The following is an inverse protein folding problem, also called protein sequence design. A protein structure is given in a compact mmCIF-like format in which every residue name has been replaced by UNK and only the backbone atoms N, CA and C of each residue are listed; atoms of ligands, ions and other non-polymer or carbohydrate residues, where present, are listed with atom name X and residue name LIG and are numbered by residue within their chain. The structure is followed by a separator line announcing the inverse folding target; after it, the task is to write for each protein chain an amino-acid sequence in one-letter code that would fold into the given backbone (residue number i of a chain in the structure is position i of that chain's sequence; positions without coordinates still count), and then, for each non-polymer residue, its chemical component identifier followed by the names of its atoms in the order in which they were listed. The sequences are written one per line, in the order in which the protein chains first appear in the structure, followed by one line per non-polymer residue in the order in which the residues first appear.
data_IF_402880825746
#
_entry.id   IF_402880825746
#
_cell.length_a   1.000
_cell.length_b   1.000
_cell.length_c   1.000
_cell.angle_alpha   90.00
_cell.angle_beta   90.00
_cell.angle_gamma   90.00
#
_symmetry.space_group_name_H-M   'P 1'
#
loop_
_entity.id
_entity.type
_entity.pdbx_description
1 polymer ?
#
# COMPACT_ATOMS: atom_id res chain seq x y z
N UNK A 1 2.16 16.87 7.72
CA UNK A 1 2.83 15.56 7.99
C UNK A 1 2.03 14.84 6.89
N UNK A 2 2.47 14.06 6.32
CA UNK A 2 1.84 13.05 4.82
C UNK A 2 1.38 11.72 5.41
N UNK A 3 0.68 11.25 6.28
CA UNK A 3 0.68 9.93 6.22
C UNK A 3 0.34 9.44 4.63
N UNK A 4 1.51 8.71 4.61
CA UNK A 4 1.94 7.86 3.09
C UNK A 4 1.49 6.59 3.53
N UNK A 5 0.61 5.74 2.97
CA UNK A 5 0.03 3.96 2.83
C UNK A 5 -0.04 3.37 3.99
N UNK A 6 -1.21 2.61 3.63
CA UNK A 6 -1.89 1.41 4.92
C UNK A 6 -1.21 0.60 5.48
N UNK A 7 0.42 0.59 5.59
CA UNK A 7 0.97 0.04 6.31
C UNK A 7 0.74 0.56 7.95
N UNK A 8 0.14 -0.10 8.74
CA UNK A 8 0.55 0.63 10.45
C UNK A 8 1.92 0.69 10.44
N UNK A 9 2.55 1.78 11.34
CA UNK A 9 3.46 1.80 11.58
C UNK A 9 4.28 1.11 11.73
N UNK A 10 3.93 -0.20 12.26
CA UNK A 10 4.69 -1.62 12.89
C UNK A 10 4.79 -2.82 11.94
N UNK A 11 3.99 -2.23 10.90
CA UNK A 11 4.33 -3.48 9.53
C UNK A 11 3.56 -4.32 9.12
N UNK A 12 3.44 -4.56 7.98
CA UNK A 12 2.49 -6.17 8.08
C UNK A 12 2.59 -7.62 8.53
N UNK A 13 0.96 -8.06 8.36
CA UNK A 13 1.30 -9.57 8.59
C UNK A 13 2.20 -10.38 7.58
N UNK A 14 2.49 -11.60 7.91
CA UNK A 14 3.28 -12.29 7.02
C UNK A 14 2.64 -12.55 5.65
N UNK A 15 1.10 -13.15 6.15
CA UNK A 15 0.72 -13.30 4.78
C UNK A 15 -0.09 -12.17 4.08
N UNK A 16 0.19 -10.95 4.64
CA UNK A 16 0.06 -9.61 3.29
C UNK A 16 0.96 -9.74 2.53
N UNK A 17 2.36 -9.70 3.53
CA UNK A 17 3.77 -9.97 2.44
C UNK A 17 3.69 -11.04 1.56
N UNK A 18 3.50 -11.91 1.51
CA UNK A 18 3.20 -13.11 0.68
C UNK A 18 2.17 -12.84 -0.14
N UNK A 19 0.73 -12.40 -0.34
CA UNK A 19 0.15 -11.75 -0.90
C UNK A 19 0.56 -10.63 -2.14
N UNK A 20 1.38 -9.41 -1.41
CA UNK A 20 1.54 -8.50 -2.38
C UNK A 20 3.24 -9.17 -2.98
N UNK A 21 3.81 -10.10 -2.67
CA UNK A 21 4.50 -10.26 -3.65
C UNK A 21 4.06 -11.10 -4.53
N UNK A 22 3.21 -12.40 -4.76
CA UNK A 22 2.45 -12.56 -5.52
C UNK A 22 1.87 -12.09 -6.50
N UNK A 23 1.36 -10.84 -5.96
CA UNK A 23 0.51 -9.45 -7.04
C UNK A 23 1.49 -9.26 -7.80
N UNK A 24 2.45 -8.45 -7.03
CA UNK A 24 3.93 -7.94 -7.65
C UNK A 24 4.74 -8.48 -8.93
N UNK A 25 4.70 -10.09 -8.50
CA UNK A 25 5.29 -10.55 -9.54
C UNK A 25 4.64 -11.14 -10.51
N UNK A 26 3.20 -11.23 -10.93
CA UNK A 26 2.77 -11.16 -12.07
C UNK A 26 2.23 -10.30 -12.30
N UNK A 27 3.16 -8.60 -12.34
CA UNK A 27 2.74 -7.52 -12.57
C UNK A 27 3.77 -6.22 -12.82
N UNK A 28 4.99 -7.04 -12.70
CA UNK A 28 5.87 -6.34 -12.27
C UNK A 28 6.83 -6.17 -13.99
N UNK A 29 7.51 -4.85 -13.99
CA UNK A 29 7.90 -4.77 -15.54
C UNK A 29 9.34 -5.31 -15.92
N UNK A 30 8.94 -6.69 -16.66
CA UNK A 30 10.12 -6.74 -17.06
C UNK A 30 10.62 -6.47 -17.83
N UNK A 31 12.25 -6.71 -17.77
CA UNK A 31 12.97 -6.16 -18.42
C UNK A 31 13.80 -6.65 -19.56
N UNK A 32 14.16 -6.93 -20.49
CA UNK A 32 15.01 -6.97 -21.40
C UNK A 32 16.31 -7.33 -20.98
N UNK A 33 16.39 -8.93 -21.66
CA UNK A 33 17.95 -9.93 -20.97
C UNK A 33 19.61 -8.86 -20.69
N UNK A 34 19.56 -8.15 -21.62
CA UNK A 34 20.51 -6.85 -21.44
C UNK A 34 20.72 -5.83 -20.90
N UNK A 35 18.89 -5.67 -20.14
CA UNK A 35 19.16 -4.71 -18.94
C UNK A 35 18.40 -4.44 -17.35
N UNK A 36 18.63 -6.60 -17.84
CA UNK A 36 17.87 -7.24 -16.50
C UNK A 36 18.72 -7.28 -15.86
N UNK A 37 19.04 -6.20 -13.96
CA UNK A 37 20.12 -6.07 -13.00
C UNK A 37 19.31 -6.39 -11.92
N UNK A 38 18.06 -7.06 -11.62
CA UNK A 38 17.26 -8.50 -10.81
C UNK A 38 16.48 -9.35 -11.72
N UNK A 39 16.91 -10.48 -11.25
CA UNK A 39 16.32 -11.70 -11.84
C UNK A 39 14.81 -11.63 -10.77
N UNK A 40 14.00 -11.92 -11.48
CA UNK A 40 12.49 -12.29 -10.70
C UNK A 40 12.53 -14.10 -10.73
N UNK A 41 12.14 -14.56 -10.36
CA UNK A 41 11.56 -16.06 -10.25
C UNK A 41 10.53 -16.26 -11.61
N UNK A 42 10.62 -17.41 -12.57
CA UNK A 42 9.58 -17.45 -13.64
C UNK A 42 8.52 -17.81 -13.36
N UNK A 43 7.75 -16.91 -14.37
CA UNK A 43 6.19 -17.26 -14.48
C UNK A 43 5.59 -18.92 -14.12
N UNK A 44 5.37 -18.57 -12.81
CA UNK A 44 4.61 -20.07 -12.48
C UNK A 44 3.37 -19.10 -12.37
N UNK A 45 2.86 -20.40 -12.71
CA UNK A 45 1.44 -21.01 -12.56
C UNK A 45 0.08 -19.59 -11.70
N UNK A 46 -0.95 -18.80 -11.98
CA UNK A 46 -1.53 -17.91 -11.72
C UNK A 46 -1.38 -17.73 -10.08
N UNK A 47 -1.15 -16.85 -9.05
CA UNK A 47 -0.68 -16.94 -7.72
C UNK A 47 -2.04 -17.23 -7.23
N UNK A 48 -2.46 -18.04 -6.28
CA UNK A 48 -3.63 -19.00 -5.59
C UNK A 48 -3.23 -18.07 -4.65
N UNK A 49 -4.19 -16.76 -4.54
CA UNK A 49 -4.05 -15.42 -3.53
C UNK A 49 -5.03 -16.17 -2.74
N UNK A 50 -4.59 -16.23 -1.03
CA UNK A 50 -5.67 -16.77 0.20
C UNK A 50 -5.65 -15.12 1.06
N UNK A 51 -6.79 -14.36 0.80
CA UNK A 51 -6.57 -13.48 1.88
C UNK A 51 -7.78 -13.90 2.76
N UNK A 52 -7.15 -13.48 4.25
CA UNK A 52 -8.00 -13.56 5.29
C UNK A 52 -9.36 -13.18 5.49
N UNK A 53 -9.42 -11.78 4.90
CA UNK A 53 -10.20 -10.88 5.47
C UNK A 53 -9.82 -9.81 3.99
N UNK A 54 -11.15 -8.69 4.16
CA UNK A 54 -11.40 -7.71 2.89
C UNK A 54 -9.89 -6.62 3.52
N UNK A 55 -9.69 -6.26 4.69
CA UNK A 55 -8.76 -5.75 5.10
C UNK A 55 -7.33 -5.92 4.08
N UNK A 56 -6.76 -7.23 4.88
CA UNK A 56 -5.66 -8.15 4.55
C UNK A 56 -5.54 -7.88 2.63
N UNK A 57 -6.26 -7.91 2.00
CA UNK A 57 -6.70 -7.91 0.29
C UNK A 57 -6.51 -6.80 0.28
N UNK A 58 -6.49 -5.56 0.77
CA UNK A 58 -7.00 -4.11 0.23
C UNK A 58 -5.18 -4.09 0.49
N UNK A 59 -4.68 -4.02 1.71
CA UNK A 59 -3.11 -4.03 2.10
C UNK A 59 -2.14 -4.73 1.27
N UNK A 60 -2.20 -6.00 0.88
CA UNK A 60 -1.65 -6.60 0.23
C UNK A 60 -1.46 -6.02 -1.60
N UNK A 61 -2.74 -5.74 -1.95
CA UNK A 61 -2.91 -5.20 -3.46
C UNK A 61 -1.90 -3.69 -3.25
N UNK A 62 -2.36 -2.55 -1.93
CA UNK A 62 -1.97 -1.35 -2.08
C UNK A 62 0.01 -1.65 -1.64
N UNK A 63 0.48 -2.48 -0.79
CA UNK A 63 1.84 -2.72 -0.86
C UNK A 63 2.28 -2.97 -2.15
N UNK A 64 1.90 -4.31 -2.90
CA UNK A 64 2.48 -4.60 -4.34
C UNK A 64 2.40 -3.14 -5.03
N UNK A 65 1.31 -2.51 -5.39
CA UNK A 65 1.20 -1.28 -6.01
C UNK A 65 1.97 -0.44 -5.79
N UNK A 66 2.46 -0.01 -4.67
CA UNK A 66 3.68 0.79 -3.88
C UNK A 66 4.56 0.17 -4.44
N UNK A 67 5.40 -0.74 -3.93
CA UNK A 67 6.43 -0.99 -4.41
C UNK A 67 6.42 -1.64 -6.09
N UNK A 68 5.47 -1.87 -6.59
CA UNK A 68 5.77 -1.72 -8.61
C UNK A 68 6.03 -0.39 -8.39
N UNK A 69 5.40 1.01 -8.26
CA UNK A 69 5.49 2.28 -8.85
C UNK A 69 7.03 2.20 -8.16
N UNK A 70 7.72 2.39 -7.48
CA UNK A 70 9.14 2.25 -6.87
C UNK A 70 9.92 1.18 -7.74
N UNK A 71 9.67 -0.16 -8.29
CA UNK A 71 10.35 -0.98 -9.04
C UNK A 71 11.53 -0.61 -9.35
N UNK A 72 12.36 0.55 -9.97
CA UNK A 72 13.38 1.08 -10.61
C UNK A 72 14.29 1.60 -9.44
N UNK A 73 14.15 1.98 -8.51
CA UNK A 73 14.53 2.72 -7.29
C UNK A 73 15.02 1.64 -6.33
N UNK A 74 14.04 0.44 -6.25
CA UNK A 74 13.91 -0.39 -5.09
C UNK A 74 15.46 -1.82 -5.99
N UNK A 75 15.07 -2.19 -6.99
CA UNK A 75 16.35 -2.51 -7.66
C UNK A 75 17.94 -1.82 -7.65
N UNK A 76 17.99 -0.47 -7.74
CA UNK A 76 19.13 0.27 -7.70
C UNK A 76 19.86 0.06 -6.37
N UNK A 77 18.48 0.31 -5.29
CA UNK A 77 18.96 0.01 -4.25
C UNK A 77 19.44 -1.40 -3.57
N UNK A 78 19.52 -2.33 -4.41
CA UNK A 78 19.62 -3.86 -4.22
C UNK A 78 20.65 -3.76 -4.72
N UNK A 79 21.45 -3.19 -5.79
CA UNK A 79 22.71 -3.32 -6.55
C UNK A 79 23.47 -2.37 -5.95
N UNK A 80 23.34 -1.41 -5.85
CA UNK A 80 24.24 -0.02 -5.32
C UNK A 80 24.65 -0.16 -3.77
N UNK A 81 23.87 -1.17 -3.05
CA UNK A 81 24.28 -1.68 -1.69
C UNK A 81 24.91 -2.77 -1.49
N UNK A 82 25.39 -3.52 -2.75
CA UNK A 82 26.06 -5.16 -3.04
C UNK A 82 25.10 -5.83 -2.11
N UNK A 83 23.88 -5.88 -2.10
CA UNK A 83 23.15 -7.05 -1.24
C UNK A 83 22.63 -7.99 -2.63
N UNK A 84 22.58 -7.35 -3.64
CA UNK A 84 22.32 -8.20 -4.61
C UNK A 84 23.32 -8.16 -6.01
N UNK A 85 23.68 -9.91 -6.37
CA UNK A 85 22.83 -10.70 -6.33
C UNK A 85 22.96 -11.31 -5.33
N UNK A 86 22.00 -12.13 -4.67
CA UNK A 86 21.99 -12.69 -3.25
C UNK A 86 21.76 -13.95 -3.06
N UNK A 87 23.18 -14.85 -3.09
CA UNK A 87 23.83 -16.53 -3.08
C UNK A 87 22.49 -16.99 -2.30
N UNK A 88 21.81 -16.47 -1.15
CA UNK A 88 21.33 -17.08 -0.30
C UNK A 88 19.55 -17.63 -0.17
N UNK A 89 19.26 -16.39 -0.87
CA UNK A 89 17.98 -16.26 -1.68
C UNK A 89 17.33 -16.19 -3.07
N UNK A 90 17.10 -17.75 -3.44
CA UNK A 90 16.14 -18.27 -4.76
C UNK A 90 15.76 -17.12 -5.59
N UNK A 91 15.96 -16.94 -6.54
CA UNK A 91 15.03 -15.59 -8.00
C UNK A 91 13.66 -15.91 -7.09
N UNK A 92 13.04 -17.20 -7.12
CA UNK A 92 12.05 -17.04 -6.41
C UNK A 92 10.71 -16.37 -6.31
N UNK A 93 11.91 -15.72 -4.51
CA UNK A 93 11.80 -14.84 -3.80
C UNK A 93 11.70 -13.68 -3.98
N UNK A 94 12.41 -13.26 -4.79
CA UNK A 94 12.66 -11.89 -5.66
C UNK A 94 11.32 -10.95 -4.87
N UNK A 95 10.78 -10.89 -5.56
CA UNK A 95 9.27 -10.33 -6.00
C UNK A 95 9.37 -9.94 -4.20
N UNK A 96 9.32 -10.87 -3.17
CA UNK A 96 9.29 -10.89 -1.99
C UNK A 96 10.41 -10.13 -1.06
N UNK A 97 11.02 -10.30 -1.31
CA UNK A 97 12.42 -9.00 -1.50
C UNK A 97 12.17 -7.83 -1.59
N UNK A 98 11.77 -7.27 -2.90
CA UNK A 98 11.20 -6.39 -3.40
C UNK A 98 10.46 -5.20 -2.72
N UNK A 99 9.25 -6.14 -2.58
CA UNK A 99 8.23 -5.73 -1.75
C UNK A 99 8.43 -5.75 -0.33
N UNK A 100 8.97 -6.14 0.40
CA UNK A 100 9.58 -6.43 1.61
C UNK A 100 10.81 -4.73 1.75
N UNK A 101 11.49 -4.87 0.33
CA UNK A 101 12.00 -3.75 0.63
C UNK A 101 11.38 -1.98 0.66
N UNK A 102 11.05 -2.46 0.29
CA UNK A 102 9.79 -1.21 0.17
C UNK A 102 9.20 -1.04 1.54
N UNK A 103 8.28 -1.50 1.90
CA UNK A 103 7.78 -1.67 3.32
C UNK A 103 9.00 -1.28 4.50
N UNK A 104 10.26 -2.13 4.46
CA UNK A 104 11.03 -1.23 5.20
C UNK A 104 12.00 -0.34 4.76
N UNK A 105 12.02 0.45 3.96
CA UNK A 105 12.47 2.05 3.81
C UNK A 105 10.98 2.99 4.04
N UNK A 106 10.11 2.56 4.17
CA UNK A 106 8.58 3.65 4.26
C UNK A 106 9.02 3.20 5.68
N UNK A 107 9.28 1.96 6.68
CA UNK A 107 9.37 2.29 7.75
C UNK A 107 10.98 3.04 8.46
N UNK A 108 11.74 3.76 7.71
CA UNK A 108 12.62 3.70 8.03
C UNK A 108 13.82 3.08 8.43
N UNK A 109 13.65 1.86 7.83
CA UNK A 109 14.65 0.87 8.30
C UNK A 109 14.68 0.41 10.00
N UNK A 110 13.73 0.99 10.02
CA UNK A 110 13.05 -0.03 11.28
C UNK A 110 12.79 -1.30 11.81
N UNK A 111 12.92 -2.49 12.33
CA UNK A 111 12.18 -3.56 12.78
C UNK A 111 10.94 -3.30 12.95
N UNK A 112 10.23 -4.68 12.22
CA UNK A 112 8.58 -4.10 12.51
C UNK A 112 7.93 -5.17 13.84
N UNK A 113 6.97 -4.50 14.50
CA UNK A 113 6.71 -5.26 15.60
C UNK A 113 5.64 -6.31 15.16
N UNK A 114 6.09 -7.80 15.48
CA UNK A 114 5.62 -9.18 15.28
C UNK A 114 4.06 -9.11 16.38
N UNK A 115 3.51 -9.45 15.97
CA UNK A 115 2.24 -10.17 16.69
C UNK A 115 2.69 -11.75 17.24
N UNK A 116 2.56 -12.38 18.57
CA UNK A 116 2.93 -13.24 18.73
C UNK A 116 1.73 -14.52 17.99
N UNK A 117 0.41 -13.63 18.22
CA UNK A 117 -0.74 -14.60 17.77
C UNK A 117 -0.72 -14.91 15.44
N UNK A 118 0.45 -14.47 15.01
CA UNK A 118 0.68 -14.91 13.89
C UNK A 118 1.34 -16.06 13.28
N UNK A 119 1.29 -17.25 12.72
CA UNK A 119 1.51 -18.36 12.17
C UNK A 119 2.55 -18.14 11.47
N UNK A 120 4.36 -17.71 11.67
CA UNK A 120 5.18 -17.18 11.07
C UNK A 120 5.31 -18.08 9.79
N UNK A 121 5.33 -16.84 8.52
CA UNK A 121 5.96 -17.78 7.12
C UNK A 121 7.65 -17.82 7.44
N UNK A 122 8.08 -18.81 7.12
CA UNK A 122 9.50 -18.80 7.01
C UNK A 122 10.15 -18.26 6.00
N UNK A 123 9.39 -17.54 4.53
CA UNK A 123 10.52 -17.21 3.59
C UNK A 123 10.32 -15.84 4.44
N UNK A 124 9.34 -15.02 4.55
CA UNK A 124 8.39 -13.62 5.11
C UNK A 124 10.23 -13.46 6.23
N UNK A 125 10.08 -14.16 7.14
CA UNK A 125 11.30 -13.85 7.80
C UNK A 125 12.75 -14.62 7.74
N UNK A 126 12.46 -15.34 7.12
CA UNK A 126 13.87 -15.37 6.11
C UNK A 126 14.37 -13.89 5.65
N UNK A 127 13.19 -13.49 4.52
CA UNK A 127 13.69 -12.20 3.98
C UNK A 127 13.81 -10.87 4.87
N UNK A 128 13.01 -10.98 6.25
CA UNK A 128 13.47 -9.80 6.59
C UNK A 128 14.50 -9.97 7.55
N UNK A 129 15.18 -10.93 8.02
CA UNK A 129 16.51 -11.03 8.53
C UNK A 129 17.30 -10.43 7.56
N UNK A 130 17.03 -11.09 6.57
CA UNK A 130 18.14 -11.06 5.82
C UNK A 130 18.56 -9.21 5.09
N UNK A 131 17.03 -8.76 5.33
CA UNK A 131 17.04 -7.28 4.61
C UNK A 131 17.54 -6.10 6.05
N UNK A 132 17.17 -6.67 7.05
CA UNK A 132 17.28 -5.81 8.45
C UNK A 132 18.72 -6.03 8.78
N UNK A 133 19.90 -7.43 7.86
CA UNK A 133 21.21 -7.38 8.11
C UNK A 133 21.75 -6.44 7.74
N UNK A 134 21.49 -5.91 6.54
CA UNK A 134 21.88 -5.11 5.62
C UNK A 134 21.41 -3.72 6.13
N UNK A 135 20.35 -3.59 6.42
CA UNK A 135 19.73 -2.25 6.83
C UNK A 135 20.76 -0.97 6.73
N UNK A 136 21.98 -0.72 7.37
CA UNK A 136 22.39 0.12 7.13
C UNK A 136 23.26 0.32 5.50
N UNK A 137 23.44 -0.60 5.14
CA UNK A 137 23.85 -0.34 3.35
C UNK A 137 22.74 -0.19 2.49
N UNK A 138 21.46 -0.45 3.04
CA UNK A 138 20.54 -0.03 2.04
C UNK A 138 20.22 0.99 2.55
N UNK A 139 20.15 1.89 3.63
CA UNK A 139 19.69 3.16 3.67
C UNK A 139 20.64 3.87 3.31
N UNK A 140 22.22 3.49 3.21
CA UNK A 140 22.70 4.50 2.66
C UNK A 140 22.74 4.47 1.11
N UNK A 141 22.28 3.18 0.25
CA UNK A 141 22.08 3.05 -0.91
C UNK A 141 20.89 4.07 -1.43
N UNK A 142 19.73 3.95 -0.49
CA UNK A 142 18.24 5.08 -0.68
C UNK A 142 19.30 6.76 -0.23
N UNK A 143 20.15 6.58 0.35
CA UNK A 143 20.07 8.03 0.41
C UNK A 143 21.12 8.75 -0.76
N UNK A 144 21.84 7.67 -1.08
CA UNK A 144 23.07 7.73 -2.43
C UNK A 144 21.90 8.29 -3.43
N UNK A 145 20.88 7.64 -3.80
CA UNK A 145 20.20 7.44 -4.74
C UNK A 145 19.81 9.27 -4.73
N UNK A 146 18.92 9.06 -3.81
CA UNK A 146 18.51 10.45 -3.47
C UNK A 146 18.96 11.76 -3.98
N UNK A 147 20.50 11.95 -3.59
CA UNK A 147 21.29 12.95 -3.83
C UNK A 147 21.55 12.67 -5.49
N UNK A 148 21.86 11.38 -6.19
CA UNK A 148 22.34 11.73 -7.40
C UNK A 148 20.65 12.32 -8.29
N UNK A 149 19.77 11.73 -8.03
CA UNK A 149 18.54 12.52 -8.67
C UNK A 149 17.89 13.63 -7.58
N UNK A 150 18.42 14.49 -7.09
CA UNK A 150 18.14 15.49 -6.04
C UNK A 150 16.63 15.50 -5.35
N UNK A 151 16.64 14.40 -5.00
CA UNK A 151 15.20 13.78 -4.47
C UNK A 151 15.05 13.84 -2.99
N UNK A 152 13.91 14.75 -1.83
CA UNK A 152 14.15 15.21 -1.04
C UNK A 152 13.42 14.04 -0.89
N UNK A 153 12.01 13.40 -1.19
CA UNK A 153 11.79 11.94 -1.00
C UNK A 153 11.85 11.01 -2.30
N UNK A 154 11.67 9.86 -1.49
CA UNK A 154 11.21 8.48 -3.18
C UNK A 154 9.86 9.43 -4.19
N UNK A 155 9.00 9.94 -3.09
CA UNK A 155 7.95 10.56 -3.98
C UNK A 155 8.08 11.27 -5.14
N UNK A 156 9.82 11.83 -5.14
CA UNK A 156 10.30 12.64 -6.18
C UNK A 156 10.91 12.31 -7.33
N UNK A 157 11.41 10.74 -7.07
CA UNK A 157 11.58 9.74 -8.24
C UNK A 157 10.96 9.28 -8.93
N UNK A 158 9.45 9.52 -8.96
CA UNK A 158 8.44 9.48 -9.86
C UNK A 158 8.03 10.69 -10.80
N UNK A 159 7.88 10.92 -12.11
CA UNK A 159 6.90 11.60 -12.80
C UNK A 159 6.35 12.58 -12.25
N UNK A 160 6.20 13.68 -12.56
CA UNK A 160 5.89 15.08 -11.77
C UNK A 160 4.32 15.14 -11.98
N UNK A 161 3.68 14.10 -13.70
CA UNK A 161 2.68 13.81 -14.15
C UNK A 161 1.78 13.06 -12.58
N UNK A 162 2.39 12.00 -12.30
CA UNK A 162 1.94 10.81 -11.29
C UNK A 162 1.93 11.76 -9.86
N UNK A 163 3.32 12.67 -9.49
CA UNK A 163 2.73 13.07 -8.12
C UNK A 163 2.20 14.45 -8.13
N UNK A 164 1.63 15.15 -9.42
CA UNK A 164 0.45 16.41 -9.24
C UNK A 164 -0.59 15.55 -9.39
N UNK A 165 -1.01 14.42 -9.61
CA UNK A 165 -1.99 13.37 -9.72
C UNK A 165 -2.53 13.18 -8.34
N UNK A 166 -1.12 12.46 -8.07
CA UNK A 166 -1.09 11.94 -6.04
C UNK A 166 -2.06 13.30 -5.64
N UNK A 167 -1.16 14.13 -5.30
CA UNK A 167 -1.60 15.59 -4.69
C UNK A 167 -3.19 15.57 -4.93
N UNK A 168 -3.54 15.56 -6.31
CA UNK A 168 -4.91 16.27 -6.39
C UNK A 168 -6.03 15.19 -6.05
N UNK A 169 -5.45 13.45 -5.95
CA UNK A 169 -6.33 12.70 -5.50
C UNK A 169 -6.59 12.37 -4.12
N UNK A 170 -5.27 13.44 -3.21
CA UNK A 170 -5.26 13.18 -1.56
C UNK A 170 -6.23 14.38 -1.45
N UNK A 171 -6.07 15.37 -2.13
CA UNK A 171 -6.64 16.84 -2.11
C UNK A 171 -8.56 16.61 -2.21
N UNK A 172 -9.08 15.91 -3.11
CA UNK A 172 -10.25 15.49 -3.55
C UNK A 172 -10.85 14.60 -1.98
N UNK A 173 -11.82 15.64 -1.83
CA UNK A 173 -12.63 14.41 -1.13
C UNK A 173 -13.10 13.38 -2.05
N UNK A 174 -13.55 12.25 -0.71
CA UNK A 174 -13.94 10.52 -0.75
C UNK A 174 -15.26 10.59 -1.14
N UNK A 175 -15.70 10.39 -2.24
CA UNK A 175 -16.51 9.99 -3.20
C UNK A 175 -17.23 8.03 -2.83
N UNK A 176 -17.98 8.37 -1.96
CA UNK A 176 -19.18 6.73 -1.60
C UNK A 176 -20.14 6.67 -2.13
N UNK A 177 -20.72 5.50 -2.58
CA UNK A 177 -21.61 4.86 -3.17
C UNK A 177 -22.19 4.41 -2.18
N UNK A 178 -23.33 4.32 -1.97
CA UNK A 178 -24.52 3.68 -0.92
C UNK A 178 -24.99 2.55 -1.78
N UNK A 179 -24.45 1.09 -1.99
CA UNK A 179 -25.18 -0.13 -2.41
C UNK A 179 -26.53 -0.21 -1.79
N UNK A 180 -27.29 0.08 -2.34
CA UNK A 180 -29.32 0.54 -2.07
C UNK A 180 -29.31 -1.17 -1.87
N UNK A 181 -28.88 -1.93 -2.58
CA UNK A 181 -29.35 -3.96 -2.52
C UNK A 181 -29.26 -3.82 -1.10
N UNK A 182 -27.97 -3.61 -0.60
CA UNK A 182 -27.57 -3.89 1.16
C UNK A 182 -27.88 -3.10 2.14
N UNK A 183 -28.09 -1.74 2.17
CA UNK A 183 -28.95 -1.06 2.64
C UNK A 183 -29.31 0.34 2.13
N UNK A 184 -30.27 0.71 2.81
CA UNK A 184 -30.66 2.36 2.46
C UNK A 184 -30.29 3.28 3.09
N UNK A 185 -30.23 4.43 2.40
CA UNK A 185 -29.90 5.45 3.31
C UNK A 185 -30.69 5.79 4.91
N UNK A 186 -31.64 5.98 4.76
CA UNK A 186 -32.37 6.24 6.27
C UNK A 186 -31.61 4.85 7.24
N UNK A 187 -31.61 4.02 7.26
CA UNK A 187 -30.89 3.32 7.83
C UNK A 187 -29.69 3.19 8.21
N UNK A 188 -28.78 4.02 7.22
CA UNK A 188 -27.45 4.66 7.57
C UNK A 188 -27.45 5.82 8.18
N UNK A 189 -28.30 6.37 8.07
CA UNK A 189 -28.71 7.69 9.15
C UNK A 189 -28.81 7.23 10.41
N UNK A 190 -29.90 6.44 10.70
CA UNK A 190 -30.23 6.07 12.43
C UNK A 190 -29.50 5.16 13.35
N UNK A 191 -28.42 4.56 12.62
CA UNK A 191 -27.73 3.80 12.69
C UNK A 191 -25.96 4.39 13.27
N UNK A 192 -26.40 5.77 12.16
CA UNK A 192 -24.82 6.73 12.34
C UNK A 192 -24.80 7.88 13.54
N UNK A 193 -25.85 7.21 14.57
CA UNK A 193 -26.04 8.15 15.80
C UNK A 193 -25.00 7.93 16.55
N UNK A 194 -23.95 7.91 16.22
CA UNK A 194 -22.37 7.55 16.66
C UNK A 194 -21.32 8.50 16.36
N UNK A 195 -21.35 9.41 15.47
CA UNK A 195 -20.52 10.32 15.39
C UNK A 195 -20.43 11.37 14.24
N UNK A 196 -20.88 10.80 13.18
CA UNK A 196 -21.00 11.64 12.03
C UNK A 196 -22.31 12.40 11.60
N UNK A 197 -21.77 13.78 11.21
CA UNK A 197 -22.70 15.03 11.28
C UNK A 197 -23.19 14.86 9.79
N UNK A 198 -24.76 14.94 9.26
CA UNK A 198 -24.74 15.64 7.48
C UNK A 198 -24.99 17.19 7.57
N UNK A 199 -24.03 17.65 6.34
CA UNK A 199 -23.59 19.07 5.94
C UNK A 199 -24.30 19.07 4.69
N UNK A 200 -24.57 20.25 4.55
CA UNK A 200 -25.32 20.76 3.12
C UNK A 200 -24.11 20.96 1.77
N UNK A 201 -23.46 21.50 2.79
CA UNK A 201 -22.18 22.03 1.76
C UNK A 201 -20.65 21.30 1.89
N UNK A 202 -20.02 20.69 0.51
CA UNK A 202 -18.55 20.50 0.77
C UNK A 202 -18.00 20.91 1.29
N UNK A 203 -18.00 22.17 1.25
CA UNK A 203 -17.30 23.38 2.05
C UNK A 203 -17.19 23.29 3.67
N UNK A 204 -17.96 22.53 3.87
CA UNK A 204 -18.30 22.61 5.57
C UNK A 204 -18.12 21.33 5.85
N UNK A 205 -17.35 20.74 4.85
CA UNK A 205 -16.33 19.45 5.78
C UNK A 205 -15.64 18.92 6.41
N UNK A 206 -15.95 18.79 7.80
CA UNK A 206 -14.96 18.58 8.86
C UNK A 206 -14.84 16.87 9.50
N UNK A 207 -13.82 16.51 10.14
CA UNK A 207 -13.31 15.60 10.71
C UNK A 207 -14.30 14.32 10.94
N UNK A 208 -15.47 14.80 11.50
CA UNK A 208 -16.92 13.93 11.45
C UNK A 208 -18.08 14.23 11.04
N UNK A 209 -18.46 14.93 9.53
CA UNK A 209 -19.09 15.23 8.88
C UNK A 209 -19.22 14.47 7.08
N UNK A 210 -20.48 14.11 6.58
CA UNK A 210 -20.31 14.02 5.55
C UNK A 210 -21.97 14.76 4.85
N UNK A 211 -21.51 14.89 3.41
CA UNK A 211 -22.18 15.77 2.76
C UNK A 211 -22.96 14.38 1.66
N UNK A 212 -24.18 14.33 1.27
CA UNK A 212 -25.04 14.08 0.45
C UNK A 212 -24.75 14.95 -1.48
N UNK A 213 -24.65 14.05 -2.06
CA UNK A 213 -24.78 14.83 -3.35
C UNK A 213 -26.34 15.28 -4.09
N UNK A 214 -26.09 16.47 -4.26
CA UNK A 214 -27.32 17.10 -5.09
C UNK A 214 -28.21 16.05 -6.14
N UNK A 215 -27.24 15.89 -6.70
CA UNK A 215 -27.62 15.27 -8.11
C UNK A 215 -27.72 13.22 -8.15
N UNK A 216 -26.98 12.92 -6.88
CA UNK A 216 -26.91 11.27 -6.34
C UNK A 216 -27.43 11.13 -5.08
N UNK A 217 -28.87 10.94 -5.26
CA UNK A 217 -29.50 10.91 -3.78
C UNK A 217 -28.35 9.26 -2.82
N UNK A 218 -27.63 8.21 -3.57
CA UNK A 218 -27.11 7.48 -3.57
C UNK A 218 -25.37 7.88 -3.12
N UNK A 219 -25.01 8.74 -3.21
CA UNK A 219 -23.99 8.91 -3.31
C UNK A 219 -23.50 10.26 -1.89
N UNK A 220 -22.59 9.87 -1.31
CA UNK A 220 -22.13 10.35 0.08
C UNK A 220 -20.69 10.98 0.11
N UNK A 221 -20.26 12.63 0.24
CA UNK A 221 -19.16 12.65 0.26
C UNK A 221 -18.18 13.25 1.65
N UNK A 222 -17.41 12.61 1.82
CA UNK A 222 -16.49 12.36 3.23
C UNK A 222 -15.18 13.43 2.42
N UNK A 223 -14.70 14.20 4.35
CA UNK A 223 -13.37 14.80 3.98
C UNK A 223 -12.55 13.75 3.50
N UNK A 224 -11.01 14.06 2.75
CA UNK A 224 -10.38 12.94 2.68
C UNK A 224 -9.52 12.39 4.03
N UNK A 225 -9.10 12.87 4.90
CA UNK A 225 -8.96 12.36 6.03
C UNK A 225 -9.37 11.38 6.52
N UNK A 226 -10.40 11.39 6.70
CA UNK A 226 -11.05 10.15 6.72
C UNK A 226 -11.31 8.69 6.28
N UNK A 227 -10.26 8.99 5.18
CA UNK A 227 -10.27 7.40 4.23
C UNK A 227 -9.84 6.42 4.76
N UNK A 228 -9.02 6.33 5.96
CA UNK A 228 -8.64 5.19 6.38
C UNK A 228 -9.58 4.95 7.56
N UNK A 229 -10.11 5.58 8.33
CA UNK A 229 -11.53 5.17 9.25
C UNK A 229 -12.66 4.68 8.49
N UNK A 230 -12.82 5.38 7.40
CA UNK A 230 -13.83 5.12 6.69
C UNK A 230 -13.92 4.08 6.22
N UNK A 231 -12.49 2.94 5.45
CA UNK A 231 -12.17 1.54 5.09
C UNK A 231 -11.90 0.65 5.93
N UNK A 232 -11.70 0.84 7.09
CA UNK A 232 -11.92 -0.19 8.54
C UNK A 232 -13.42 -0.03 8.52
N UNK A 233 -14.64 0.50 8.24
CA UNK A 233 -15.62 0.26 8.65
C UNK A 233 -16.21 -0.96 8.12
N UNK A 234 -17.17 -1.47 9.18
CA UNK A 234 -17.73 -3.05 8.60
C UNK A 234 -18.61 -2.53 7.43
N UNK A 235 -19.10 -1.52 7.37
CA UNK A 235 -19.97 -1.08 6.20
C UNK A 235 -18.76 -1.36 4.76
N UNK A 236 -17.67 -1.19 4.83
CA UNK A 236 -17.22 -1.29 3.63
C UNK A 236 -16.75 -2.68 3.81
N UNK A 237 -16.31 -3.57 5.06
CA UNK A 237 -16.11 -4.67 5.22
C UNK A 237 -17.37 -5.84 3.82
N UNK A 238 -18.44 -5.76 4.65
CA UNK A 238 -19.43 -5.94 4.10
C UNK A 238 -19.99 -5.25 3.05
N UNK A 239 -19.18 -4.61 1.72
CA UNK A 239 -19.38 -4.33 0.75
C UNK A 239 -20.86 -3.18 0.68
N UNK A 240 -21.41 -2.48 1.56
CA UNK A 240 -22.88 -1.57 1.73
C UNK A 240 -22.33 -0.30 1.38
N UNK A 241 -20.70 0.16 1.44
CA UNK A 241 -20.33 1.42 0.81
C UNK A 241 -19.18 1.30 0.21
N UNK A 242 -19.19 1.49 -0.98
CA UNK A 242 -18.09 1.78 -1.99
C UNK A 242 -17.58 2.77 -2.44
N UNK A 243 -16.00 2.98 -2.30
CA UNK A 243 -15.30 3.95 -2.73
C UNK A 243 -15.08 4.02 -4.21
N UNK A 244 -15.62 5.61 -4.61
CA UNK A 244 -15.27 5.32 -6.49
C UNK A 244 -13.75 6.38 -5.72
#
# INVERSE_FOLDING_TARGET
KRTMTLIEKNGCHDTVYMNAAKIFQGIHTEKAKDRMLVRYGGDSAPPVLAFKDASSQRLSYELAFNALKYQDLLEEMLLDSCVYPCHSIPDELTSLLVVMLYDLQDRKFQAREISDEDEPVADVRKIEHYLYSFKTKLAAALARYRIKYDAPSIEYVLPETIRKQHQRASALPLCVWINTFKIRLQALQDREGKGFTKVESVSDLDHYTYGVDQHCSDMLVFPSSLKEELLNLDLFADSKLLLQ
#
